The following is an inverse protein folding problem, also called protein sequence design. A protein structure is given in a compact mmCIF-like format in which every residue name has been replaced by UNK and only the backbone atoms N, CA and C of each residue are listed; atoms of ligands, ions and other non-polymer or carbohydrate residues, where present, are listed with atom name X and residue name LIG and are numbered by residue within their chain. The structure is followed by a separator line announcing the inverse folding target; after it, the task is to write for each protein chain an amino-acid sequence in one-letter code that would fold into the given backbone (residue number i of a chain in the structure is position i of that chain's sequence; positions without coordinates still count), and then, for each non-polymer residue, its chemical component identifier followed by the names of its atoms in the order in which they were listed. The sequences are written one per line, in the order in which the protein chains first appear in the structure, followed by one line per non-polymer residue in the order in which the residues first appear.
data_IF_824190696506
#
_entry.id   IF_824190696506
#
_cell.length_a   1.000
_cell.length_b   1.000
_cell.length_c   1.000
_cell.angle_alpha   90.00
_cell.angle_beta   90.00
_cell.angle_gamma   90.00
#
_symmetry.space_group_name_H-M   'P 1'
#
loop_
_entity.id
_entity.type
_entity.pdbx_description
1 polymer ?
#
# COMPACT_ATOMS: atom_id res chain seq x y z
N UNK A 1 -25.12 -19.44 -11.93
CA UNK A 1 -24.08 -19.11 -11.41
C UNK A 1 -24.11 -18.10 -10.29
N UNK A 2 -23.56 -18.50 -9.18
CA UNK A 2 -23.71 -18.00 -8.09
C UNK A 2 -22.75 -16.64 -8.03
N UNK A 3 -23.83 -15.51 -7.84
CA UNK A 3 -22.82 -14.14 -7.36
C UNK A 3 -22.83 -14.22 -5.74
N UNK A 4 -21.15 -14.85 -5.88
CA UNK A 4 -20.92 -14.31 -4.39
C UNK A 4 -20.08 -12.99 -4.05
N UNK A 5 -21.40 -12.56 -3.45
CA UNK A 5 -21.18 -11.11 -3.37
C UNK A 5 -20.12 -11.26 -2.07
N UNK A 6 -18.62 -11.54 -2.84
CA UNK A 6 -17.34 -11.07 -2.09
C UNK A 6 -18.02 -9.48 -1.10
N UNK A 7 -18.11 -9.72 0.19
CA UNK A 7 -18.33 -8.25 0.73
C UNK A 7 -16.83 -7.72 0.46
N UNK A 8 -16.77 -6.87 -0.65
CA UNK A 8 -15.27 -6.36 -0.74
C UNK A 8 -15.28 -5.16 0.12
N UNK A 9 -14.48 -5.44 1.06
CA UNK A 9 -14.27 -4.26 2.26
C UNK A 9 -13.79 -3.13 1.10
N UNK A 10 -14.54 -1.83 1.18
CA UNK A 10 -13.96 -1.02 0.45
C UNK A 10 -12.76 -0.53 0.46
N UNK A 11 -12.06 -1.13 -0.44
CA UNK A 11 -10.38 -0.75 -0.66
C UNK A 11 -10.06 0.47 -1.47
N UNK A 12 -9.27 1.30 -0.57
CA UNK A 12 -9.20 2.69 -0.65
C UNK A 12 -7.21 2.40 -1.18
N UNK A 13 -6.96 3.03 -2.48
CA UNK A 13 -5.73 3.58 -2.99
C UNK A 13 -5.09 4.77 -1.90
N UNK A 14 -3.81 4.43 -1.04
CA UNK A 14 -3.45 5.61 -0.38
C UNK A 14 -2.37 5.52 -1.36
N UNK A 15 -1.84 7.10 -1.27
CA UNK A 15 -0.33 7.64 -1.78
C UNK A 15 0.18 8.18 -0.93
N UNK A 16 1.71 7.53 -0.54
CA UNK A 16 2.73 8.67 0.30
C UNK A 16 3.68 8.25 -0.08
N UNK A 17 4.62 9.22 -0.24
CA UNK A 17 6.15 9.40 -0.50
C UNK A 17 7.15 9.55 0.64
N UNK A 18 8.07 8.45 0.45
CA UNK A 18 9.00 7.89 1.38
C UNK A 18 10.37 8.59 1.33
N UNK A 19 10.92 8.70 2.09
CA UNK A 19 12.63 8.93 2.14
C UNK A 19 13.16 7.46 1.66
N UNK A 20 14.39 7.03 0.70
CA UNK A 20 14.69 5.71 -0.18
C UNK A 20 14.38 5.38 -1.28
N UNK A 21 15.02 5.16 -1.25
CA UNK A 21 14.48 3.94 -2.96
C UNK A 21 14.01 2.78 -2.83
N UNK A 22 12.90 2.15 -3.45
CA UNK A 22 12.04 0.99 -3.58
C UNK A 22 13.06 -0.12 -2.73
N UNK A 23 12.92 -1.10 -1.58
CA UNK A 23 13.39 -2.05 -1.51
C UNK A 23 13.16 -2.76 -2.25
N UNK A 24 13.93 -4.55 -2.43
CA UNK A 24 13.40 -5.57 -3.29
C UNK A 24 12.74 -6.64 -2.03
N UNK A 25 11.82 -6.89 -2.30
CA UNK A 25 10.46 -6.78 -3.33
C UNK A 25 10.07 -5.22 -2.90
N UNK A 26 9.04 -4.31 -3.35
CA UNK A 26 8.76 -3.04 -3.21
C UNK A 26 7.60 -3.31 -2.91
N UNK A 27 6.86 -4.01 -3.11
CA UNK A 27 5.22 -4.44 -2.74
C UNK A 27 5.71 -4.48 -1.08
N UNK A 28 6.39 -5.37 -0.49
CA UNK A 28 6.64 -5.53 1.11
C UNK A 28 7.17 -4.29 1.90
N UNK A 29 7.91 -3.67 1.08
CA UNK A 29 9.17 -2.22 1.49
C UNK A 29 7.93 -1.65 2.03
N UNK A 30 7.25 -1.37 1.21
CA UNK A 30 6.21 -0.25 1.32
C UNK A 30 4.88 -0.35 2.35
N UNK A 31 4.65 -2.29 1.97
CA UNK A 31 3.58 -2.04 2.86
C UNK A 31 4.41 -2.15 4.75
N UNK A 32 5.49 -2.74 4.50
CA UNK A 32 5.98 -2.34 5.88
C UNK A 32 6.22 -1.07 6.52
N UNK A 33 6.49 -0.05 5.66
CA UNK A 33 6.25 1.40 5.67
C UNK A 33 4.84 2.19 6.14
N UNK A 34 3.88 1.61 5.11
CA UNK A 34 2.33 1.66 5.84
C UNK A 34 2.13 1.53 6.99
N UNK A 35 2.46 0.08 7.66
CA UNK A 35 2.12 -0.69 8.86
C UNK A 35 3.08 0.22 10.15
N UNK A 36 4.87 0.59 9.94
CA UNK A 36 5.47 0.88 10.86
C UNK A 36 5.21 2.54 10.57
N UNK A 37 5.43 3.49 9.74
CA UNK A 37 5.31 4.46 9.76
C UNK A 37 3.90 5.34 10.26
N UNK A 38 2.76 4.60 9.72
CA UNK A 38 1.31 5.19 9.36
C UNK A 38 0.70 4.60 10.51
N UNK A 39 0.86 3.26 10.85
CA UNK A 39 0.14 2.46 11.75
C UNK A 39 -1.00 1.45 11.47
N UNK A 40 -1.09 1.94 9.57
CA UNK A 40 -2.02 0.95 8.27
C UNK A 40 -1.68 -0.03 8.41
N UNK A 41 -2.39 -1.05 9.52
CA UNK A 41 -2.24 -2.28 9.44
C UNK A 41 -3.27 -2.99 8.33
N UNK A 42 -4.35 -2.46 7.72
CA UNK A 42 -4.48 -2.93 6.97
C UNK A 42 -3.99 -2.91 5.34
N UNK A 43 -3.14 -2.36 5.37
CA UNK A 43 -1.60 -2.19 3.81
C UNK A 43 -1.78 -3.18 3.21
N UNK A 44 -2.41 -3.43 2.17
CA UNK A 44 -2.18 -4.25 1.29
C UNK A 44 -2.04 -4.05 -0.23
N UNK A 45 -1.67 -4.85 -1.27
CA UNK A 45 -1.70 -4.68 -2.40
C UNK A 45 -0.43 -3.80 -2.90
N UNK A 46 0.50 -3.68 -2.23
CA UNK A 46 1.63 -1.77 -2.30
C UNK A 46 2.04 -2.17 -3.45
N UNK A 47 2.24 -1.21 -4.35
CA UNK A 47 3.33 -1.06 -5.11
C UNK A 47 4.23 0.04 -5.04
N UNK A 48 5.59 0.02 -5.24
CA UNK A 48 6.67 0.82 -5.04
C UNK A 48 7.26 1.34 -6.58
N UNK A 49 7.25 2.63 -7.08
CA UNK A 49 7.74 3.52 -7.75
C UNK A 49 8.85 4.25 -7.40
N UNK A 50 10.39 3.58 -7.74
CA UNK A 50 11.40 4.50 -7.48
C UNK A 50 11.45 5.82 -8.10
N UNK A 51 11.39 6.78 -7.44
CA UNK A 51 11.67 8.42 -8.04
C UNK A 51 12.60 8.91 -7.39
N UNK A 52 13.41 9.40 -8.17
CA UNK A 52 14.85 9.90 -7.80
C UNK A 52 15.55 8.97 -6.25
N UNK A 53 15.75 9.66 -5.01
CA UNK A 53 16.06 9.66 -3.98
C UNK A 53 14.81 9.13 -2.63
N UNK A 54 13.63 9.02 -3.55
CA UNK A 54 12.03 8.49 -2.88
C UNK A 54 11.50 7.43 -3.35
N UNK A 55 10.99 6.69 -2.65
CA UNK A 55 10.35 5.86 -2.71
C UNK A 55 8.43 6.16 -2.82
N UNK A 56 8.20 6.26 -3.94
CA UNK A 56 6.77 6.47 -4.06
C UNK A 56 5.80 5.25 -4.11
N UNK A 57 5.15 4.89 -2.74
CA UNK A 57 4.54 4.23 -2.05
C UNK A 57 2.88 4.11 -2.84
N UNK A 58 1.65 3.55 -3.20
CA UNK A 58 0.84 3.16 -3.15
C UNK A 58 0.27 1.86 -2.35
N UNK A 59 -0.55 2.17 -1.37
CA UNK A 59 -1.20 0.77 -1.15
C UNK A 59 -2.73 0.81 -1.11
N UNK A 60 -3.26 -0.45 -0.91
CA UNK A 60 -5.24 -0.25 -0.69
C UNK A 60 -5.09 -0.73 0.61
N UNK A 61 -5.92 0.44 1.90
CA UNK A 61 -6.17 0.47 2.50
C UNK A 61 -8.00 -0.12 2.77
N UNK A 62 -8.26 -0.65 4.07
CA UNK A 62 -9.75 -0.66 4.22
C UNK A 62 -10.35 0.90 4.34
N UNK A 63 -9.99 1.66 4.64
CA UNK A 63 -10.60 2.97 5.07
C UNK A 63 -10.18 4.18 3.59
N UNK A 64 -10.50 5.42 3.75
CA UNK A 64 -10.20 6.50 3.04
C UNK A 64 -8.62 6.35 3.40
N UNK A 65 -8.19 7.61 3.45
CA UNK A 65 -6.47 8.07 3.23
C UNK A 65 -7.03 9.18 3.21
#
# INVERSE_FOLDING_TARGET
FQEVEANMMRQFSCHRNFLGVCGTPGDKYCESLFKRRLNEQTASKCICVPKHKRASCTCQLGHQC
#
